data_IF_393232837927
#
_entry.id   IF_393232837927
#
_cell.length_a   1.000
_cell.length_b   1.000
_cell.length_c   1.000
_cell.angle_alpha   90.00
_cell.angle_beta   90.00
_cell.angle_gamma   90.00
#
_symmetry.space_group_name_H-M   'P 1'
#
loop_
_entity.id
_entity.type
_entity.pdbx_description
1 polymer ?
#
# COMPACT_ATOMS: atom_id res chain seq x y z
N UNK A 1 -20.06 -19.75 -2.09
CA UNK A 1 -19.86 -18.80 -3.43
C UNK A 1 -20.47 -19.53 -4.13
N UNK A 2 -21.81 -18.49 -5.06
CA UNK A 2 -22.81 -18.87 -5.63
C UNK A 2 -22.04 -18.35 -6.79
N UNK A 3 -22.45 -19.18 -7.75
CA UNK A 3 -22.77 -19.49 -9.30
C UNK A 3 -23.66 -18.84 -10.25
N UNK A 4 -23.07 -17.25 -10.32
CA UNK A 4 -23.79 -15.99 -11.46
C UNK A 4 -22.96 -15.18 -12.00
N UNK A 5 -22.09 -15.82 -12.41
CA UNK A 5 -21.56 -14.93 -13.70
C UNK A 5 -20.84 -15.85 -14.77
N UNK A 6 -21.80 -16.36 -15.19
CA UNK A 6 -21.89 -16.78 -16.50
C UNK A 6 -22.33 -15.80 -17.74
N UNK A 7 -21.53 -15.03 -18.16
CA UNK A 7 -21.51 -14.83 -19.66
C UNK A 7 -20.34 -14.18 -19.93
N UNK A 8 -19.90 -14.77 -20.93
CA UNK A 8 -20.00 -15.15 -22.42
C UNK A 8 -18.63 -14.00 -22.72
N UNK A 9 -17.47 -14.16 -22.88
CA UNK A 9 -16.39 -14.32 -23.77
C UNK A 9 -15.69 -15.55 -24.47
N UNK A 10 -16.11 -15.96 -24.92
CA UNK A 10 -15.16 -17.20 -25.62
C UNK A 10 -14.00 -17.02 -26.62
N UNK A 11 -12.97 -16.90 -25.92
CA UNK A 11 -11.65 -17.01 -26.76
C UNK A 11 -10.71 -18.42 -25.72
N UNK A 12 -10.49 -19.41 -26.83
CA UNK A 12 -9.65 -20.35 -26.39
C UNK A 12 -10.20 -21.00 -25.15
N UNK A 13 -11.24 -21.49 -24.50
CA UNK A 13 -11.80 -22.69 -23.99
C UNK A 13 -11.21 -22.71 -22.36
N UNK A 14 -10.70 -21.51 -21.87
CA UNK A 14 -10.73 -21.64 -20.44
C UNK A 14 -11.49 -20.64 -19.70
N UNK A 15 -12.42 -21.22 -19.29
CA UNK A 15 -13.21 -20.49 -18.09
C UNK A 15 -12.15 -19.80 -17.34
N UNK A 16 -12.06 -18.23 -16.98
CA UNK A 16 -11.21 -17.68 -16.40
C UNK A 16 -12.48 -17.39 -15.53
N UNK A 17 -11.27 -17.77 -14.05
CA UNK A 17 -12.21 -17.99 -13.06
C UNK A 17 -11.63 -15.84 -12.03
N UNK A 18 -11.97 -15.59 -11.21
CA UNK A 18 -11.47 -14.46 -10.30
C UNK A 18 -10.16 -14.93 -9.64
N UNK A 19 -10.36 -16.20 -9.20
CA UNK A 19 -8.85 -16.65 -8.62
C UNK A 19 -7.62 -16.63 -9.77
N UNK A 20 -8.18 -16.69 -10.81
CA UNK A 20 -6.77 -16.80 -11.88
C UNK A 20 -6.27 -15.39 -12.33
N UNK A 21 -6.74 -14.46 -11.69
CA UNK A 21 -6.71 -12.95 -12.25
C UNK A 21 -6.35 -12.11 -10.68
N UNK A 22 -7.34 -12.34 -9.35
CA UNK A 22 -7.06 -11.70 -8.05
C UNK A 22 -6.23 -12.55 -7.16
N UNK A 23 -5.46 -12.15 -6.53
CA UNK A 23 -4.68 -12.16 -5.34
C UNK A 23 -5.14 -11.20 -4.34
N UNK A 24 -5.93 -11.90 -3.29
CA UNK A 24 -6.06 -11.19 -2.08
C UNK A 24 -5.01 -11.06 -0.91
N UNK A 25 -4.29 -10.51 -0.72
CA UNK A 25 -3.21 -10.31 0.45
C UNK A 25 -3.94 -9.66 1.67
N UNK A 26 -3.34 -9.88 2.64
CA UNK A 26 -3.59 -9.72 4.29
C UNK A 26 -2.51 -9.01 4.23
N UNK A 27 -2.86 -7.37 5.04
CA UNK A 27 -2.41 -6.06 5.46
C UNK A 27 -2.95 -5.62 6.07
N UNK A 28 -3.70 -6.35 6.88
CA UNK A 28 -4.76 -4.92 8.10
C UNK A 28 -3.34 -4.94 9.01
N UNK A 29 -2.77 -5.81 9.30
CA UNK A 29 -1.65 -5.83 10.58
C UNK A 29 -1.80 -6.03 11.43
N UNK A 30 -2.09 -4.82 12.71
CA UNK A 30 -2.65 -5.06 14.12
C UNK A 30 -4.29 -4.86 13.97
N UNK A 31 -4.71 -4.26 12.79
CA UNK A 31 -6.10 -4.56 13.17
C UNK A 31 -6.67 -3.54 12.50
N UNK A 32 -8.20 -3.08 12.43
CA UNK A 32 -8.27 -1.65 11.72
C UNK A 32 -8.03 -0.28 12.44
N UNK A 33 -7.44 0.83 11.72
CA UNK A 33 -7.58 1.59 12.63
C UNK A 33 -6.49 1.92 13.08
N UNK A 34 -5.48 0.39 13.52
CA UNK A 34 -4.66 -0.10 14.71
C UNK A 34 -3.45 0.47 13.34
N UNK A 35 -1.95 1.44 14.02
CA UNK A 35 -1.14 1.59 13.17
C UNK A 35 0.35 1.98 14.01
N UNK A 36 1.20 0.91 13.84
CA UNK A 36 2.37 1.09 14.67
C UNK A 36 3.30 2.35 14.63
N UNK A 37 4.10 2.78 15.03
CA UNK A 37 5.03 4.40 14.84
C UNK A 37 6.21 3.52 14.03
N UNK A 38 6.27 2.70 13.52
CA UNK A 38 6.96 2.04 12.35
C UNK A 38 6.20 2.29 11.12
N UNK A 39 5.35 1.94 11.16
CA UNK A 39 4.56 1.94 10.06
C UNK A 39 4.03 3.18 9.38
N UNK A 40 4.04 4.39 10.78
CA UNK A 40 3.71 5.77 10.19
C UNK A 40 4.99 6.34 9.91
N UNK A 41 6.16 6.09 10.39
CA UNK A 41 7.01 6.48 10.14
C UNK A 41 7.85 6.09 8.37
N UNK A 42 7.50 4.94 8.15
CA UNK A 42 7.46 4.47 6.89
C UNK A 42 6.89 5.29 5.62
N UNK A 43 5.44 5.68 6.25
CA UNK A 43 4.46 6.11 5.73
C UNK A 43 5.32 8.15 5.18
N UNK A 44 5.41 8.32 6.34
CA UNK A 44 6.15 9.62 6.36
C UNK A 44 7.56 9.79 5.78
N UNK A 45 8.06 8.89 5.48
CA UNK A 45 9.41 8.82 4.77
C UNK A 45 9.08 8.66 3.22
N UNK A 46 7.75 8.04 2.93
CA UNK A 46 7.35 8.03 1.42
C UNK A 46 6.47 9.51 1.24
N UNK A 47 6.04 10.17 2.14
CA UNK A 47 5.80 11.36 1.45
C UNK A 47 6.87 12.36 1.22
N UNK A 48 7.92 12.29 2.23
CA UNK A 48 9.17 13.22 2.24
C UNK A 48 10.17 12.74 0.86
N UNK A 49 10.00 11.20 0.66
CA UNK A 49 10.97 11.25 -1.04
C UNK A 49 10.12 11.42 -1.91
N UNK A 50 8.83 11.28 -2.12
CA UNK A 50 8.00 10.82 -3.98
C UNK A 50 6.78 12.39 -3.38
N UNK A 51 6.66 12.76 -2.43
CA UNK A 51 5.63 13.89 -2.42
C UNK A 51 4.21 13.10 -2.06
N UNK A 52 4.05 11.83 -2.64
CA UNK A 52 2.73 11.00 -2.13
C UNK A 52 2.33 10.77 -0.60
N UNK A 53 1.32 11.46 -0.07
CA UNK A 53 0.60 10.88 1.15
C UNK A 53 -0.13 9.74 0.77
N UNK A 54 0.34 9.35 2.25
CA UNK A 54 -0.80 8.29 2.38
C UNK A 54 -1.42 7.96 3.54
N UNK A 55 -2.80 7.65 3.24
CA UNK A 55 -3.30 7.10 5.03
C UNK A 55 -2.66 6.11 6.20
N UNK A 56 -3.07 6.08 7.00
CA UNK A 56 -2.17 5.47 8.05
C UNK A 56 -3.31 4.14 8.25
N UNK A 57 -4.65 4.35 7.60
CA UNK A 57 -5.48 2.93 7.94
C UNK A 57 -5.80 2.64 6.78
N UNK A 58 -5.71 2.78 5.34
CA UNK A 58 -5.86 1.86 3.93
C UNK A 58 -4.67 1.77 3.11
N UNK A 59 -4.56 3.09 2.87
CA UNK A 59 -3.34 3.10 1.54
C UNK A 59 -1.89 3.11 2.04
N UNK A 60 -2.01 3.72 3.02
CA UNK A 60 -0.29 3.10 3.97
C UNK A 60 -0.47 1.96 3.90
N UNK A 61 -1.12 1.56 4.68
CA UNK A 61 -1.02 -0.27 4.86
C UNK A 61 -1.02 -1.28 3.63
N UNK A 62 -1.56 -0.75 2.25
CA UNK A 62 -1.50 -1.19 1.45
C UNK A 62 -0.24 -1.10 0.24
N UNK A 63 0.61 0.26 0.62
CA UNK A 63 1.47 0.84 0.20
C UNK A 63 2.79 -0.37 0.93
N UNK A 64 2.65 -0.36 2.35
CA UNK A 64 3.51 -0.86 3.17
C UNK A 64 3.94 -2.44 2.38
N UNK A 65 2.65 -3.12 2.38
CA UNK A 65 2.30 -4.42 1.71
C UNK A 65 3.48 -4.58 0.30
N UNK A 66 2.67 -3.35 -0.06
CA UNK A 66 2.86 -4.02 -1.55
C UNK A 66 5.13 -3.83 -1.76
N UNK A 67 5.57 -2.63 -0.84
CA UNK A 67 6.95 -2.93 -0.88
C UNK A 67 7.68 -3.97 0.01
N UNK A 68 6.91 -4.27 0.86
CA UNK A 68 6.95 -5.46 1.25
C UNK A 68 7.34 -6.94 0.23
N UNK A 69 6.29 -7.06 -0.35
CA UNK A 69 6.23 -7.96 -1.27
C UNK A 69 7.17 -8.02 -2.17
N UNK A 70 8.01 -6.60 -2.80
CA UNK A 70 8.78 -6.18 -4.11
C UNK A 70 10.18 -6.46 -3.24
N UNK A 71 10.06 -6.01 -2.48
CA UNK A 71 11.36 -6.39 -1.58
C UNK A 71 12.05 -7.73 -1.28
N UNK A 72 11.08 -8.34 -0.79
CA UNK A 72 11.66 -9.97 0.32
C UNK A 72 10.99 -11.00 -1.00
N UNK A 73 9.84 -10.41 -2.10
CA UNK A 73 9.17 -11.47 -3.20
C UNK A 73 9.72 -11.22 -4.52
N UNK A 74 10.14 -9.96 -4.63
CA UNK A 74 10.89 -9.64 -6.00
C UNK A 74 11.52 -10.93 -6.89
N UNK A 75 12.50 -11.34 -6.07
CA UNK A 75 12.64 -12.40 -7.08
C UNK A 75 12.14 -13.90 -7.81
N UNK A 76 10.94 -14.32 -6.47
CA UNK A 76 9.61 -15.29 -6.72
C UNK A 76 8.95 -15.44 -7.03
N UNK A 77 8.36 -14.10 -7.43
CA UNK A 77 6.87 -13.88 -7.87
C UNK A 77 6.96 -13.28 -9.32
N UNK A 78 8.10 -12.83 -9.46
CA UNK A 78 8.28 -11.95 -10.90
C UNK A 78 9.19 -12.38 -11.89
N UNK A 79 10.02 -13.54 -11.30
CA UNK A 79 10.62 -14.27 -12.35
C UNK A 79 11.97 -13.59 -13.03
N UNK A 80 12.48 -13.01 -12.30
CA UNK A 80 13.46 -12.02 -12.90
C UNK A 80 12.96 -10.82 -13.72
N UNK A 81 12.46 -10.93 -13.93
CA UNK A 81 11.87 -9.57 -15.28
C UNK A 81 11.62 -8.85 -14.37
N UNK A 82 12.12 -7.04 -14.89
CA UNK A 82 11.52 -6.01 -14.33
C UNK A 82 9.76 -5.70 -15.07
N UNK A 83 8.87 -6.05 -13.92
CA UNK A 83 7.86 -5.60 -14.13
C UNK A 83 7.22 -4.38 -13.83
N UNK A 84 6.53 -3.69 -14.53
CA UNK A 84 5.63 -2.28 -14.20
C UNK A 84 4.73 -2.60 -12.95
N UNK A 85 4.39 -2.14 -12.04
CA UNK A 85 3.73 -1.99 -11.07
C UNK A 85 3.12 -0.60 -10.88
N UNK A 86 1.45 -0.83 -11.01
CA UNK A 86 0.65 0.19 -10.66
C UNK A 86 0.10 0.01 -9.38
N UNK A 87 0.08 1.17 -8.50
CA UNK A 87 -0.44 1.19 -7.48
C UNK A 87 -1.19 2.19 -7.57
N UNK A 88 -3.16 1.78 -7.36
CA UNK A 88 -4.07 2.90 -7.10
C UNK A 88 -4.46 3.55 -6.02
N UNK A 89 -4.20 4.70 -5.57
CA UNK A 89 -3.88 5.32 -4.64
C UNK A 89 -5.67 5.63 -4.20
N UNK A 90 -6.88 5.14 -3.45
CA UNK A 90 -8.03 5.35 -3.33
C UNK A 90 -8.30 6.56 -2.54
N UNK A 91 -7.66 7.11 -2.00
CA UNK A 91 -7.61 8.07 -1.32
C UNK A 91 -7.39 8.07 0.62
N UNK A 92 -8.52 8.62 1.46
CA UNK A 92 -8.78 8.25 2.78
C UNK A 92 -7.40 9.04 3.68
N UNK A 93 -7.27 10.43 2.80
CA UNK A 93 -6.19 11.60 3.35
C UNK A 93 -7.38 12.10 5.16
N UNK A 94 -8.41 11.82 4.99
CA UNK A 94 -9.17 12.50 6.29
C UNK A 94 -8.52 11.73 7.75
N UNK A 95 -7.87 10.34 7.31
CA UNK A 95 -7.48 8.99 8.35
C UNK A 95 -6.31 9.86 8.99
N UNK A 96 -5.42 10.76 8.47
CA UNK A 96 -4.51 11.46 8.90
C UNK A 96 -4.48 12.10 9.95
N UNK A 97 -6.04 12.92 10.67
CA UNK A 97 -6.16 13.89 11.72
C UNK A 97 -6.47 13.29 12.99
N UNK A 98 -6.73 12.01 12.57
CA UNK A 98 -6.79 10.51 14.10
C UNK A 98 -5.46 10.49 14.29
N UNK A 99 -4.31 10.49 13.93
CA UNK A 99 -3.23 10.38 14.00
C UNK A 99 -2.43 11.64 14.15
N UNK A 100 -2.88 12.28 14.50
CA UNK A 100 -2.26 13.93 14.43
C UNK A 100 -0.84 13.84 15.51
N UNK A 101 -1.26 13.49 16.54
CA UNK A 101 -0.41 13.45 18.06
C UNK A 101 0.92 12.43 18.05
N UNK A 102 0.42 11.89 16.81
CA UNK A 102 1.63 10.33 16.42
C UNK A 102 2.70 10.71 15.56
N UNK A 103 1.96 11.34 14.51
CA UNK A 103 2.36 12.01 13.50
C UNK A 103 3.52 13.26 14.00
N UNK A 104 3.21 13.63 15.00
CA UNK A 104 3.74 15.20 15.18
C UNK A 104 5.14 14.55 16.34
N UNK A 105 4.85 13.64 17.17
CA UNK A 105 5.59 13.30 17.31
C UNK A 105 7.17 12.44 16.39
N UNK A 106 6.56 11.74 15.49
CA UNK A 106 7.22 11.02 14.44
C UNK A 106 8.51 12.50 13.77
N UNK A 107 7.45 13.24 12.88
CA UNK A 107 8.20 14.55 12.47
C UNK A 107 9.23 15.05 12.70
N UNK A 108 8.80 15.37 15.14
CA UNK A 108 9.63 16.39 15.73
C UNK A 108 10.84 15.29 15.97
N UNK A 109 10.95 13.85 15.81
CA UNK A 109 12.18 12.98 15.84
C UNK A 109 12.67 13.21 14.54
N UNK A 110 12.12 13.42 13.83
CA UNK A 110 13.73 13.26 12.45
C UNK A 110 14.17 14.12 12.09
N UNK A 111 15.75 14.04 11.89
CA UNK A 111 16.78 15.19 11.48
C UNK A 111 16.74 16.18 10.67
N UNK A 112 16.27 17.52 11.42
CA UNK A 112 16.05 18.51 10.57
C UNK A 112 16.81 19.40 9.21
N UNK A 113 17.78 18.51 9.11
CA UNK A 113 18.59 18.30 7.65
C UNK A 113 17.75 17.71 6.63
N UNK A 114 16.61 17.02 6.69
CA UNK A 114 15.72 16.26 5.73
C UNK A 114 13.97 17.73 5.38
N UNK A 115 13.95 18.15 6.19
CA UNK A 115 13.07 19.32 5.78
C UNK A 115 13.57 20.08 5.19
N UNK A 116 12.73 20.25 4.16
CA UNK A 116 12.84 21.28 2.91
C UNK A 116 12.58 22.73 3.46
N UNK A 117 14.12 23.51 3.02
CA UNK A 117 13.61 25.22 3.93
C UNK A 117 12.58 25.79 2.75
N UNK A 118 12.09 26.48 3.97
CA UNK A 118 11.02 27.43 3.63
C UNK A 118 11.74 28.23 2.22
N UNK A 119 10.86 28.45 1.22
CA UNK A 119 10.98 29.55 0.24
C UNK A 119 10.94 30.71 0.88
#
# INVERSE_FOLDING_TARGET
>A
CSSDLKEGNTNNGRNLCAKDILRLEDAVGLGYARTTDEELSKIGNIAQKCGIVLDPVYSGKAALRMIKDLSEGGKKMMGGKRKKVLFIHTGGLLGLYDKDNQMQSILNSLPSSNLPKPF
#
